data_IF_695769938249
#
_entry.id   IF_695769938249
#
_cell.length_a   1.000
_cell.length_b   1.000
_cell.length_c   1.000
_cell.angle_alpha   90.00
_cell.angle_beta   90.00
_cell.angle_gamma   90.00
#
_symmetry.space_group_name_H-M   'P 1'
#
loop_
_entity.id
_entity.type
_entity.pdbx_description
1 polymer ?
2 non-polymer ?
3 water ?
#
# COMPACT_ATOMS: atom_id res chain seq x y z
N UNK A 6 -7.49 23.00 -1.82
CA UNK A 6 -6.31 23.11 -0.91
C UNK A 6 -5.62 21.75 -0.84
N UNK A 7 -4.92 21.35 -1.91
CA UNK A 7 -4.05 20.13 -1.94
C UNK A 7 -2.75 20.47 -1.20
N UNK A 8 -2.64 20.05 0.07
CA UNK A 8 -1.63 20.55 1.02
C UNK A 8 -0.95 19.42 1.81
N UNK A 9 -1.47 18.19 1.87
CA UNK A 9 -0.81 17.13 2.66
C UNK A 9 0.25 16.43 1.80
N UNK A 10 1.43 16.20 2.36
CA UNK A 10 2.57 15.56 1.65
C UNK A 10 3.01 14.34 2.42
N UNK A 11 2.55 13.13 2.03
CA UNK A 11 3.07 11.91 2.63
C UNK A 11 4.58 11.83 2.44
N UNK A 12 5.31 11.19 3.37
CA UNK A 12 6.75 11.00 3.21
C UNK A 12 7.07 10.13 1.99
N UNK A 13 8.33 10.16 1.60
CA UNK A 13 8.87 9.37 0.46
C UNK A 13 8.37 7.92 0.55
N UNK A 14 7.79 7.39 -0.53
CA UNK A 14 7.47 5.94 -0.67
C UNK A 14 6.48 5.53 0.43
N UNK A 15 5.59 6.43 0.82
CA UNK A 15 4.60 6.17 1.89
C UNK A 15 3.59 5.12 1.43
N UNK A 16 3.29 4.16 2.29
CA UNK A 16 2.15 3.24 2.05
C UNK A 16 1.61 2.70 3.38
N UNK A 17 0.33 2.37 3.37
CA UNK A 17 -0.30 1.56 4.42
C UNK A 17 0.04 0.09 4.16
N UNK A 18 0.59 -0.58 5.15
CA UNK A 18 1.00 -2.02 5.08
C UNK A 18 -0.20 -2.87 5.53
N UNK A 19 -0.82 -2.47 6.62
CA UNK A 19 -1.94 -3.21 7.23
C UNK A 19 -2.65 -2.26 8.18
N UNK A 20 -3.72 -2.74 8.80
CA UNK A 20 -4.40 -2.03 9.92
C UNK A 20 -3.32 -1.59 10.91
N UNK A 21 -3.20 -0.28 11.13
CA UNK A 21 -2.30 0.31 12.13
C UNK A 21 -0.83 0.30 11.75
N UNK A 22 -0.44 -0.04 10.51
CA UNK A 22 0.99 -0.16 10.12
C UNK A 22 1.23 0.56 8.80
N UNK A 23 2.22 1.44 8.79
CA UNK A 23 2.64 2.25 7.62
C UNK A 23 4.13 2.04 7.39
N UNK A 24 4.56 2.31 6.15
CA UNK A 24 5.99 2.28 5.76
C UNK A 24 6.32 3.55 4.99
N UNK A 25 7.56 4.02 5.09
CA UNK A 25 8.04 5.16 4.29
C UNK A 25 9.55 5.27 4.34
N UNK A 26 10.08 6.21 3.57
CA UNK A 26 11.42 6.77 3.78
C UNK A 26 11.40 7.85 4.83
N UNK A 27 12.49 8.58 4.93
CA UNK A 27 12.75 9.50 6.07
C UNK A 27 11.81 10.69 5.98
N UNK A 28 10.93 10.92 6.98
CA UNK A 28 10.06 12.09 6.99
C UNK A 28 10.82 13.40 7.24
N UNK A 29 10.41 14.47 6.57
CA UNK A 29 10.93 15.82 6.89
C UNK A 29 9.74 16.71 7.25
N UNK A 30 9.99 17.97 7.60
CA UNK A 30 8.98 18.87 8.19
C UNK A 30 7.80 19.05 7.21
N UNK A 31 8.02 18.90 5.90
CA UNK A 31 6.97 19.03 4.86
C UNK A 31 5.92 17.91 5.03
N UNK A 32 6.30 16.81 5.69
CA UNK A 32 5.45 15.61 5.84
C UNK A 32 4.71 15.60 7.18
N UNK A 33 5.03 16.52 8.10
CA UNK A 33 4.51 16.46 9.50
C UNK A 33 2.99 16.61 9.52
N UNK A 34 2.41 17.55 8.76
CA UNK A 34 0.94 17.77 8.78
C UNK A 34 0.23 16.50 8.28
N UNK A 35 0.77 15.81 7.27
CA UNK A 35 0.20 14.52 6.81
C UNK A 35 0.32 13.46 7.94
N UNK A 36 1.49 13.31 8.54
CA UNK A 36 1.71 12.24 9.55
C UNK A 36 0.79 12.49 10.76
N UNK A 37 0.48 13.74 11.07
CA UNK A 37 -0.43 14.09 12.18
C UNK A 37 -1.81 13.46 11.95
N UNK A 38 -2.25 13.34 10.69
CA UNK A 38 -3.60 12.82 10.36
C UNK A 38 -3.67 11.34 10.70
N UNK A 39 -2.53 10.64 10.85
CA UNK A 39 -2.52 9.18 11.11
C UNK A 39 -2.66 8.85 12.61
N UNK A 40 -2.46 9.82 13.51
CA UNK A 40 -2.54 9.57 14.96
C UNK A 40 -1.56 8.49 15.38
N UNK A 41 -0.29 8.61 14.95
CA UNK A 41 0.75 7.60 15.28
C UNK A 41 0.96 7.52 16.79
N UNK A 42 1.21 6.30 17.28
CA UNK A 42 1.69 6.04 18.66
C UNK A 42 3.21 5.80 18.63
N UNK A 43 3.73 5.30 17.50
CA UNK A 43 5.11 4.74 17.42
C UNK A 43 5.71 5.00 16.05
N UNK A 44 7.04 5.18 16.04
CA UNK A 44 7.88 5.05 14.83
C UNK A 44 8.91 3.95 15.08
N UNK A 45 9.06 3.06 14.12
CA UNK A 45 10.17 2.06 14.07
C UNK A 45 11.15 2.59 13.03
N UNK A 46 12.32 3.02 13.50
CA UNK A 46 13.35 3.73 12.71
C UNK A 46 14.53 2.79 12.51
N UNK A 47 14.89 2.49 11.25
CA UNK A 47 15.83 1.39 10.96
C UNK A 47 17.22 1.89 10.54
N UNK A 48 17.55 3.17 10.75
CA UNK A 48 18.89 3.75 10.44
C UNK A 48 19.65 4.03 11.73
N UNK A 49 21.00 3.89 11.74
CA UNK A 49 21.79 4.18 12.93
C UNK A 49 21.99 5.68 13.22
N UNK A 50 21.77 6.56 12.25
CA UNK A 50 22.07 8.00 12.42
C UNK A 50 21.12 8.59 13.47
N UNK A 51 21.58 9.59 14.27
CA UNK A 51 20.70 10.24 15.24
C UNK A 51 19.51 10.91 14.53
N UNK A 52 18.35 10.92 15.20
CA UNK A 52 17.13 11.60 14.71
C UNK A 52 17.35 13.10 14.74
N UNK A 53 17.08 13.84 13.63
CA UNK A 53 17.22 15.30 13.64
C UNK A 53 16.31 15.99 14.66
N UNK A 54 16.72 17.19 15.11
CA UNK A 54 15.99 17.99 16.12
C UNK A 54 14.56 18.25 15.64
N UNK A 55 14.40 18.61 14.36
CA UNK A 55 13.09 18.85 13.69
C UNK A 55 12.15 17.67 13.99
N UNK A 56 12.61 16.45 13.71
CA UNK A 56 11.82 15.21 13.90
C UNK A 56 11.58 14.94 15.38
N UNK A 57 12.58 15.14 16.25
CA UNK A 57 12.44 14.90 17.71
C UNK A 57 11.35 15.82 18.27
N UNK A 58 11.29 17.07 17.81
CA UNK A 58 10.26 18.04 18.28
C UNK A 58 8.88 17.58 17.79
N UNK A 59 8.78 17.04 16.57
CA UNK A 59 7.53 16.47 16.04
C UNK A 59 7.06 15.31 16.94
N UNK A 60 7.96 14.40 17.28
CA UNK A 60 7.64 13.23 18.15
C UNK A 60 7.16 13.71 19.51
N UNK A 61 7.87 14.64 20.14
CA UNK A 61 7.56 15.17 21.49
C UNK A 61 6.18 15.84 21.44
N UNK A 62 5.93 16.70 20.45
CA UNK A 62 4.67 17.46 20.32
C UNK A 62 3.48 16.50 20.16
N UNK A 63 3.67 15.35 19.53
CA UNK A 63 2.57 14.44 19.10
C UNK A 63 2.50 13.20 20.00
N UNK A 64 3.39 13.10 21.00
CA UNK A 64 3.44 11.96 21.95
C UNK A 64 3.79 10.66 21.24
N UNK A 65 4.67 10.69 20.25
CA UNK A 65 5.04 9.48 19.46
C UNK A 65 6.32 8.88 20.04
N UNK A 66 6.32 7.57 20.30
CA UNK A 66 7.49 6.83 20.83
C UNK A 66 8.38 6.45 19.65
N UNK A 67 9.69 6.66 19.80
CA UNK A 67 10.71 6.29 18.78
C UNK A 67 11.43 4.99 19.20
N UNK A 68 11.29 3.95 18.39
CA UNK A 68 12.04 2.69 18.50
C UNK A 68 13.11 2.68 17.41
N UNK A 69 14.39 2.72 17.80
CA UNK A 69 15.51 2.75 16.82
C UNK A 69 16.23 1.41 16.83
N UNK A 70 16.27 0.74 15.69
CA UNK A 70 17.04 -0.50 15.43
C UNK A 70 17.95 -0.21 14.24
N UNK A 71 19.12 0.36 14.52
CA UNK A 71 20.05 0.88 13.50
C UNK A 71 20.65 -0.23 12.66
N UNK A 72 20.25 -0.32 11.40
CA UNK A 72 20.81 -1.27 10.41
C UNK A 72 21.71 -0.47 9.47
N UNK A 73 22.97 -0.87 9.32
CA UNK A 73 23.92 -0.20 8.39
C UNK A 73 23.38 -0.27 6.95
N UNK A 74 23.52 0.82 6.19
CA UNK A 74 23.08 0.92 4.78
C UNK A 74 24.14 0.42 3.80
N UNK A 75 24.25 -0.90 3.61
CA UNK A 75 25.28 -1.56 2.76
C UNK A 75 24.78 -1.61 1.30
N UNK A 76 25.68 -1.89 0.35
CA UNK A 76 25.36 -2.04 -1.10
C UNK A 76 25.72 -3.45 -1.57
N UNK A 77 24.93 -4.01 -2.50
CA UNK A 77 25.22 -5.32 -3.14
C UNK A 77 26.58 -5.22 -3.83
N UNK A 78 27.40 -6.31 -3.87
CA UNK A 78 27.06 -7.59 -3.26
C UNK A 78 27.60 -7.82 -1.84
N UNK A 79 27.72 -6.76 -1.04
CA UNK A 79 28.34 -6.79 0.32
C UNK A 79 27.29 -6.48 1.39
N UNK A 80 26.05 -6.91 1.15
CA UNK A 80 24.90 -6.64 2.08
C UNK A 80 24.80 -7.81 3.07
N UNK A 81 24.68 -7.47 4.35
CA UNK A 81 24.62 -8.44 5.48
C UNK A 81 23.50 -7.98 6.43
N UNK A 82 22.23 -8.09 6.01
CA UNK A 82 21.07 -7.63 6.82
C UNK A 82 21.09 -8.35 8.16
N UNK A 83 21.22 -7.63 9.29
CA UNK A 83 21.33 -8.26 10.60
C UNK A 83 19.99 -8.80 11.08
N UNK A 84 19.92 -10.13 11.10
CA UNK A 84 18.74 -10.92 11.57
C UNK A 84 18.27 -10.38 12.93
N UNK A 85 19.19 -10.13 13.87
CA UNK A 85 18.82 -9.75 15.25
C UNK A 85 18.02 -8.44 15.24
N UNK A 86 18.47 -7.45 14.48
CA UNK A 86 17.84 -6.09 14.41
C UNK A 86 16.45 -6.22 13.79
N UNK A 87 16.32 -6.97 12.70
CA UNK A 87 14.98 -7.17 12.06
C UNK A 87 14.04 -7.82 13.09
N UNK A 88 14.52 -8.82 13.82
CA UNK A 88 13.68 -9.57 14.78
C UNK A 88 13.29 -8.66 15.96
N UNK A 89 14.18 -7.79 16.44
CA UNK A 89 13.83 -6.83 17.52
C UNK A 89 12.74 -5.89 17.01
N UNK A 90 12.84 -5.39 15.77
CA UNK A 90 11.85 -4.50 15.14
C UNK A 90 10.50 -5.24 14.99
N UNK A 91 10.54 -6.50 14.56
CA UNK A 91 9.31 -7.32 14.39
C UNK A 91 8.59 -7.45 15.74
N UNK A 92 9.33 -7.70 16.83
CA UNK A 92 8.75 -7.88 18.19
C UNK A 92 7.94 -6.61 18.52
N UNK A 93 8.45 -5.43 18.19
CA UNK A 93 7.76 -4.14 18.47
C UNK A 93 6.56 -4.00 17.53
N UNK A 94 6.78 -4.31 16.25
CA UNK A 94 5.76 -4.15 15.19
C UNK A 94 4.51 -4.99 15.52
N UNK A 95 4.68 -6.18 16.10
CA UNK A 95 3.58 -7.16 16.30
C UNK A 95 2.79 -6.82 17.56
N UNK A 96 3.25 -5.89 18.39
CA UNK A 96 2.53 -5.45 19.61
C UNK A 96 1.56 -4.33 19.23
N UNK A 97 0.26 -4.64 19.20
CA UNK A 97 -0.81 -3.72 18.76
C UNK A 97 -0.86 -2.47 19.66
N UNK A 98 -0.34 -2.53 20.89
CA UNK A 98 -0.28 -1.35 21.79
C UNK A 98 0.60 -0.24 21.17
N UNK A 99 1.48 -0.58 20.24
CA UNK A 99 2.38 0.40 19.56
C UNK A 99 1.70 1.00 18.33
N UNK A 100 0.52 0.52 17.95
CA UNK A 100 -0.16 0.95 16.69
C UNK A 100 -0.98 2.20 16.99
N UNK A 101 -1.19 3.11 16.02
CA UNK A 101 -0.56 3.07 14.70
C UNK A 101 0.97 3.32 14.73
N UNK A 102 1.69 2.58 13.90
CA UNK A 102 3.18 2.62 13.82
C UNK A 102 3.59 2.90 12.38
N UNK A 103 4.55 3.81 12.23
CA UNK A 103 5.25 4.06 10.94
C UNK A 103 6.63 3.41 11.02
N UNK A 104 6.89 2.51 10.09
CA UNK A 104 8.24 1.94 9.84
C UNK A 104 8.92 2.86 8.84
N UNK A 105 10.12 3.35 9.15
CA UNK A 105 10.88 4.09 8.11
C UNK A 105 12.38 3.84 8.22
N UNK A 106 13.01 3.98 7.07
CA UNK A 106 14.47 3.96 6.90
C UNK A 106 14.84 5.27 6.20
N UNK A 107 15.83 5.28 5.32
CA UNK A 107 16.17 6.50 4.55
C UNK A 107 15.21 6.61 3.35
N UNK A 108 15.12 5.54 2.56
CA UNK A 108 14.33 5.56 1.30
C UNK A 108 13.09 4.69 1.40
N UNK A 109 12.93 3.87 2.44
CA UNK A 109 11.75 3.00 2.59
C UNK A 109 11.74 1.86 1.57
N UNK A 110 12.92 1.35 1.19
CA UNK A 110 13.07 0.34 0.10
C UNK A 110 13.73 -0.94 0.60
N UNK A 111 14.91 -0.85 1.21
CA UNK A 111 15.75 -2.03 1.53
C UNK A 111 15.48 -2.49 2.98
N UNK A 112 15.88 -1.68 3.96
CA UNK A 112 15.71 -2.03 5.39
C UNK A 112 14.20 -2.14 5.70
N UNK A 113 13.42 -1.14 5.30
CA UNK A 113 11.96 -1.14 5.49
C UNK A 113 11.35 -2.33 4.74
N UNK A 114 11.80 -2.58 3.51
CA UNK A 114 11.29 -3.67 2.68
C UNK A 114 11.51 -5.03 3.31
N UNK A 115 12.69 -5.25 3.92
CA UNK A 115 13.00 -6.53 4.60
C UNK A 115 12.09 -6.72 5.80
N UNK A 116 11.90 -5.69 6.62
CA UNK A 116 11.07 -5.83 7.84
C UNK A 116 9.63 -6.16 7.39
N UNK A 117 9.11 -5.44 6.40
CA UNK A 117 7.73 -5.71 5.91
C UNK A 117 7.64 -7.12 5.31
N UNK A 118 8.63 -7.53 4.50
CA UNK A 118 8.62 -8.88 3.90
C UNK A 118 8.57 -9.97 4.96
N UNK A 119 9.29 -9.78 6.07
CA UNK A 119 9.28 -10.76 7.18
C UNK A 119 7.89 -10.76 7.85
N UNK A 120 7.26 -9.60 8.01
CA UNK A 120 5.86 -9.55 8.51
C UNK A 120 4.96 -10.37 7.57
N UNK A 121 5.09 -10.20 6.25
CA UNK A 121 4.24 -10.94 5.27
C UNK A 121 4.46 -12.45 5.42
N UNK A 122 5.68 -12.86 5.70
CA UNK A 122 5.98 -14.31 5.87
C UNK A 122 5.22 -14.84 7.10
N UNK A 123 5.18 -14.05 8.18
CA UNK A 123 4.40 -14.41 9.40
C UNK A 123 2.90 -14.43 9.07
N UNK A 124 2.46 -13.60 8.11
CA UNK A 124 1.04 -13.55 7.65
C UNK A 124 0.77 -14.66 6.62
N UNK A 125 1.74 -15.54 6.35
CA UNK A 125 1.60 -16.77 5.52
C UNK A 125 1.44 -16.43 4.04
N UNK A 126 1.91 -15.26 3.60
CA UNK A 126 1.96 -14.95 2.15
C UNK A 126 2.96 -15.87 1.45
N UNK A 127 2.59 -16.35 0.26
CA UNK A 127 3.52 -16.94 -0.72
C UNK A 127 4.75 -16.03 -0.91
N UNK A 128 5.95 -16.60 -0.96
CA UNK A 128 7.22 -15.85 -1.17
C UNK A 128 7.10 -14.99 -2.43
N UNK A 129 6.56 -15.50 -3.55
CA UNK A 129 6.51 -14.70 -4.81
C UNK A 129 5.66 -13.45 -4.58
N UNK A 130 4.60 -13.54 -3.78
CA UNK A 130 3.73 -12.38 -3.45
C UNK A 130 4.50 -11.38 -2.57
N UNK A 131 5.31 -11.88 -1.64
CA UNK A 131 6.15 -11.03 -0.74
C UNK A 131 7.16 -10.28 -1.60
N UNK A 132 7.85 -10.99 -2.49
CA UNK A 132 8.89 -10.41 -3.35
C UNK A 132 8.27 -9.36 -4.28
N UNK A 133 7.08 -9.62 -4.80
CA UNK A 133 6.39 -8.68 -5.71
C UNK A 133 6.16 -7.35 -4.99
N UNK A 134 5.70 -7.40 -3.74
CA UNK A 134 5.43 -6.18 -2.95
C UNK A 134 6.77 -5.46 -2.67
N UNK A 135 7.79 -6.21 -2.26
CA UNK A 135 9.14 -5.66 -2.01
C UNK A 135 9.63 -4.91 -3.27
N UNK A 136 9.50 -5.54 -4.44
CA UNK A 136 10.01 -4.98 -5.72
C UNK A 136 9.22 -3.72 -6.11
N UNK A 137 7.93 -3.65 -5.78
CA UNK A 137 7.11 -2.48 -6.14
C UNK A 137 7.69 -1.21 -5.50
N UNK A 138 8.16 -1.31 -4.26
CA UNK A 138 8.79 -0.17 -3.55
C UNK A 138 10.25 0.02 -3.98
N UNK A 139 11.02 -1.06 -4.07
CA UNK A 139 12.47 -0.96 -4.30
C UNK A 139 12.73 -0.57 -5.77
N UNK A 140 11.87 -1.00 -6.69
CA UNK A 140 11.91 -0.65 -8.13
C UNK A 140 13.31 -0.97 -8.68
N UNK A 141 13.99 -0.01 -9.31
CA UNK A 141 15.31 -0.25 -9.95
C UNK A 141 16.38 -0.60 -8.89
N UNK A 142 16.14 -0.34 -7.60
CA UNK A 142 17.09 -0.61 -6.49
C UNK A 142 16.75 -1.94 -5.79
N UNK A 143 15.86 -2.78 -6.35
CA UNK A 143 15.55 -4.10 -5.77
C UNK A 143 16.85 -4.90 -5.67
N UNK A 144 17.07 -5.55 -4.53
CA UNK A 144 18.28 -6.36 -4.25
C UNK A 144 17.88 -7.82 -4.07
N UNK A 145 18.56 -8.71 -4.77
CA UNK A 145 18.32 -10.17 -4.57
C UNK A 145 18.62 -10.52 -3.11
N UNK A 146 19.64 -9.91 -2.49
CA UNK A 146 20.05 -10.25 -1.10
C UNK A 146 18.91 -9.95 -0.10
N UNK A 147 18.12 -8.90 -0.33
CA UNK A 147 16.96 -8.59 0.55
C UNK A 147 15.94 -9.73 0.45
N UNK A 148 15.69 -10.21 -0.76
CA UNK A 148 14.68 -11.26 -1.02
C UNK A 148 15.19 -12.59 -0.48
N UNK A 149 16.49 -12.86 -0.62
CA UNK A 149 17.10 -14.10 -0.06
C UNK A 149 16.98 -14.07 1.46
N UNK A 150 17.19 -12.91 2.08
CA UNK A 150 17.01 -12.75 3.55
C UNK A 150 15.60 -13.20 3.95
N UNK A 151 14.59 -12.75 3.20
CA UNK A 151 13.17 -13.12 3.44
C UNK A 151 12.98 -14.63 3.21
N UNK A 152 13.57 -15.16 2.15
CA UNK A 152 13.47 -16.61 1.79
C UNK A 152 13.94 -17.45 2.98
N UNK A 153 15.07 -17.08 3.60
CA UNK A 153 15.68 -18.01 4.61
C UNK A 153 15.17 -17.66 6.01
N UNK A 154 14.50 -16.52 6.20
CA UNK A 154 13.99 -16.07 7.52
C UNK A 154 13.12 -17.16 8.14
N UNK A 155 13.55 -17.69 9.28
CA UNK A 155 12.86 -18.79 10.01
C UNK A 155 11.77 -18.14 10.89
N UNK A 156 10.50 -18.42 10.60
CA UNK A 156 9.35 -17.81 11.31
C UNK A 156 9.15 -18.46 12.70
N UNK A 157 9.77 -19.60 12.98
CA UNK A 157 9.50 -20.48 14.16
C UNK A 157 9.23 -19.69 15.46
N UNK A 158 10.08 -18.71 15.82
CA UNK A 158 10.02 -18.02 17.13
C UNK A 158 8.87 -17.00 17.24
N UNK A 159 8.18 -16.69 16.14
CA UNK A 159 7.15 -15.63 16.09
C UNK A 159 5.74 -16.20 15.84
N UNK A 160 5.60 -17.51 15.60
CA UNK A 160 4.31 -18.16 15.26
C UNK A 160 3.74 -18.86 16.51
N UNK B 6 3.75 -22.96 6.49
CA UNK B 6 2.68 -23.16 5.46
C UNK B 6 2.40 -21.82 4.78
N UNK B 7 3.30 -21.37 3.91
CA UNK B 7 3.12 -20.14 3.07
C UNK B 7 2.13 -20.49 1.95
N UNK B 8 0.90 -20.00 2.06
CA UNK B 8 -0.26 -20.52 1.31
C UNK B 8 -1.18 -19.39 0.81
N UNK B 9 -1.09 -18.16 1.33
CA UNK B 9 -2.00 -17.07 0.88
C UNK B 9 -1.38 -16.34 -0.32
N UNK B 10 -2.20 -16.08 -1.33
CA UNK B 10 -1.76 -15.41 -2.59
C UNK B 10 -2.64 -14.18 -2.82
N UNK B 11 -2.18 -12.98 -2.42
CA UNK B 11 -2.90 -11.75 -2.76
C UNK B 11 -3.06 -11.64 -4.27
N UNK B 12 -4.15 -11.02 -4.75
CA UNK B 12 -4.30 -10.81 -6.18
C UNK B 12 -3.21 -9.89 -6.75
N UNK B 13 -3.10 -9.87 -8.08
CA UNK B 13 -2.17 -9.04 -8.88
C UNK B 13 -2.16 -7.61 -8.30
N UNK B 14 -0.98 -7.08 -7.95
CA UNK B 14 -0.80 -5.64 -7.62
C UNK B 14 -1.66 -5.25 -6.42
N UNK B 15 -1.83 -6.17 -5.48
CA UNK B 15 -2.64 -5.96 -4.26
C UNK B 15 -1.99 -4.92 -3.33
N UNK B 16 -2.81 -4.02 -2.80
CA UNK B 16 -2.37 -3.10 -1.73
C UNK B 16 -3.55 -2.60 -0.91
N UNK B 17 -3.28 -2.31 0.34
CA UNK B 17 -4.18 -1.54 1.20
C UNK B 17 -4.02 -0.05 0.84
N UNK B 18 -5.13 0.61 0.55
CA UNK B 18 -5.18 2.06 0.19
C UNK B 18 -5.36 2.86 1.47
N UNK B 19 -6.29 2.44 2.31
CA UNK B 19 -6.65 3.14 3.55
C UNK B 19 -7.43 2.16 4.42
N UNK B 20 -7.80 2.59 5.61
CA UNK B 20 -8.70 1.81 6.49
C UNK B 20 -9.91 1.38 5.67
N UNK B 21 -10.10 0.07 5.52
CA UNK B 21 -11.27 -0.50 4.84
C UNK B 21 -11.21 -0.46 3.31
N UNK B 22 -10.10 -0.06 2.70
CA UNK B 22 -10.04 0.12 1.22
C UNK B 22 -8.79 -0.59 0.68
N UNK B 23 -9.00 -1.45 -0.31
CA UNK B 23 -7.94 -2.22 -0.99
C UNK B 23 -8.01 -1.97 -2.49
N UNK B 24 -6.90 -2.25 -3.18
CA UNK B 24 -6.81 -2.17 -4.66
C UNK B 24 -6.11 -3.42 -5.19
N UNK B 25 -6.48 -3.87 -6.37
CA UNK B 25 -5.77 -4.98 -7.04
C UNK B 25 -6.16 -5.04 -8.51
N UNK B 26 -5.50 -5.94 -9.23
CA UNK B 26 -5.98 -6.45 -10.51
C UNK B 26 -6.98 -7.58 -10.31
N UNK B 27 -7.29 -8.29 -11.37
CA UNK B 27 -8.44 -9.23 -11.39
C UNK B 27 -8.11 -10.44 -10.52
N UNK B 28 -8.90 -10.71 -9.45
CA UNK B 28 -8.67 -11.90 -8.65
C UNK B 28 -9.03 -13.18 -9.42
N UNK B 29 -8.28 -14.26 -9.19
CA UNK B 29 -8.65 -15.61 -9.67
C UNK B 29 -8.75 -16.52 -8.45
N UNK B 30 -9.12 -17.79 -8.66
CA UNK B 30 -9.46 -18.74 -7.57
C UNK B 30 -8.26 -18.92 -6.63
N UNK B 31 -7.02 -18.75 -7.11
CA UNK B 31 -5.79 -18.89 -6.28
C UNK B 31 -5.75 -17.78 -5.22
N UNK B 32 -6.48 -16.67 -5.42
CA UNK B 32 -6.48 -15.48 -4.54
C UNK B 32 -7.64 -15.51 -3.54
N UNK B 33 -8.60 -16.42 -3.68
CA UNK B 33 -9.85 -16.37 -2.88
C UNK B 33 -9.55 -16.55 -1.38
N UNK B 34 -8.65 -17.46 -1.01
CA UNK B 34 -8.38 -17.73 0.43
C UNK B 34 -7.78 -16.46 1.06
N UNK B 35 -6.91 -15.76 0.34
CA UNK B 35 -6.34 -14.47 0.82
C UNK B 35 -7.47 -13.44 0.98
N UNK B 36 -8.32 -13.28 -0.04
CA UNK B 36 -9.39 -12.25 0.01
C UNK B 36 -10.36 -12.55 1.16
N UNK B 37 -10.56 -13.82 1.52
CA UNK B 37 -11.41 -14.19 2.67
C UNK B 37 -10.86 -13.58 3.97
N UNK B 38 -9.54 -13.46 4.11
CA UNK B 38 -8.94 -12.92 5.36
C UNK B 38 -9.30 -11.43 5.51
N UNK B 39 -9.74 -10.74 4.45
CA UNK B 39 -10.03 -9.29 4.51
C UNK B 39 -11.46 -9.00 4.97
N UNK B 40 -12.36 -9.99 4.99
CA UNK B 40 -13.77 -9.78 5.38
C UNK B 40 -14.43 -8.71 4.53
N UNK B 41 -14.25 -8.76 3.21
CA UNK B 41 -14.82 -7.77 2.28
C UNK B 41 -16.34 -7.75 2.39
N UNK B 42 -16.92 -6.55 2.36
CA UNK B 42 -18.38 -6.34 2.13
C UNK B 42 -18.66 -6.02 0.66
N UNK B 43 -17.69 -5.46 -0.05
CA UNK B 43 -17.89 -4.84 -1.40
C UNK B 43 -16.70 -5.10 -2.32
N UNK B 44 -16.99 -5.21 -3.61
CA UNK B 44 -15.99 -5.07 -4.69
C UNK B 44 -16.50 -3.95 -5.61
N UNK B 45 -15.63 -2.98 -5.88
CA UNK B 45 -15.82 -1.99 -6.97
C UNK B 45 -15.02 -2.51 -8.17
N UNK B 46 -15.73 -2.90 -9.22
CA UNK B 46 -15.20 -3.55 -10.43
C UNK B 46 -15.28 -2.55 -11.58
N UNK B 47 -14.14 -2.21 -12.18
CA UNK B 47 -14.04 -1.08 -13.11
C UNK B 47 -13.93 -1.54 -14.57
N UNK B 48 -14.20 -2.82 -14.86
CA UNK B 48 -14.18 -3.35 -16.25
C UNK B 48 -15.61 -3.59 -16.71
N UNK B 49 -15.90 -3.42 -18.02
CA UNK B 49 -17.25 -3.65 -18.55
C UNK B 49 -17.56 -5.14 -18.78
N UNK B 50 -16.55 -6.00 -18.85
CA UNK B 50 -16.75 -7.45 -19.16
C UNK B 50 -17.59 -8.08 -18.04
N UNK B 51 -18.45 -9.06 -18.36
CA UNK B 51 -19.20 -9.77 -17.33
C UNK B 51 -18.25 -10.47 -16.34
N UNK B 52 -18.61 -10.48 -15.06
CA UNK B 52 -17.85 -11.16 -13.99
C UNK B 52 -17.89 -12.65 -14.26
N UNK B 53 -16.73 -13.36 -14.31
CA UNK B 53 -16.74 -14.81 -14.53
C UNK B 53 -17.49 -15.58 -13.44
N UNK B 54 -17.98 -16.77 -13.78
CA UNK B 54 -18.81 -17.62 -12.89
C UNK B 54 -18.04 -17.92 -11.59
N UNK B 55 -16.74 -18.23 -11.70
CA UNK B 55 -15.84 -18.51 -10.57
C UNK B 55 -15.90 -17.35 -9.54
N UNK B 56 -15.75 -16.13 -10.01
CA UNK B 56 -15.75 -14.90 -9.19
C UNK B 56 -17.16 -14.66 -8.63
N UNK B 57 -18.21 -14.87 -9.43
CA UNK B 57 -19.61 -14.68 -8.98
C UNK B 57 -19.90 -15.63 -7.81
N UNK B 58 -19.45 -16.89 -7.90
CA UNK B 58 -19.67 -17.89 -6.82
C UNK B 58 -18.91 -17.42 -5.56
N UNK B 59 -17.70 -16.89 -5.72
CA UNK B 59 -16.91 -16.35 -4.58
C UNK B 59 -17.69 -15.21 -3.90
N UNK B 60 -18.17 -14.22 -4.67
CA UNK B 60 -18.99 -13.10 -4.13
C UNK B 60 -20.18 -13.67 -3.36
N UNK B 61 -20.93 -14.58 -3.98
CA UNK B 61 -22.18 -15.15 -3.40
C UNK B 61 -21.84 -15.85 -2.08
N UNK B 62 -20.89 -16.77 -2.09
CA UNK B 62 -20.48 -17.59 -0.91
C UNK B 62 -20.03 -16.68 0.25
N UNK B 63 -19.36 -15.57 -0.05
CA UNK B 63 -18.67 -14.75 0.97
C UNK B 63 -19.50 -13.52 1.35
N UNK B 64 -20.70 -13.34 0.78
CA UNK B 64 -21.58 -12.21 1.13
C UNK B 64 -20.96 -10.88 0.73
N UNK B 65 -20.42 -10.81 -0.48
CA UNK B 65 -19.76 -9.59 -1.02
C UNK B 65 -20.66 -8.98 -2.10
N UNK B 66 -20.98 -7.70 -1.97
CA UNK B 66 -21.76 -6.93 -2.97
C UNK B 66 -20.84 -6.49 -4.12
N UNK B 67 -21.28 -6.67 -5.37
CA UNK B 67 -20.54 -6.24 -6.57
C UNK B 67 -21.11 -4.91 -7.04
N UNK B 68 -20.25 -3.89 -7.12
CA UNK B 68 -20.56 -2.60 -7.78
C UNK B 68 -19.74 -2.53 -9.07
N UNK B 69 -20.40 -2.57 -10.23
CA UNK B 69 -19.70 -2.57 -11.54
C UNK B 69 -19.88 -1.20 -12.18
N UNK B 70 -18.76 -0.52 -12.42
CA UNK B 70 -18.70 0.76 -13.15
C UNK B 70 -17.73 0.52 -14.31
N UNK B 71 -18.25 -0.02 -15.42
CA UNK B 71 -17.45 -0.46 -16.57
C UNK B 71 -16.79 0.70 -17.27
N UNK B 72 -15.46 0.78 -17.21
CA UNK B 72 -14.65 1.77 -17.98
C UNK B 72 -13.90 0.99 -19.06
N UNK B 73 -14.00 1.41 -20.31
CA UNK B 73 -13.33 0.72 -21.45
C UNK B 73 -11.81 0.76 -21.21
N UNK B 74 -11.12 -0.35 -21.49
CA UNK B 74 -9.65 -0.46 -21.33
C UNK B 74 -8.91 0.06 -22.56
N UNK B 75 -9.10 1.33 -22.92
CA UNK B 75 -8.44 1.99 -24.08
C UNK B 75 -6.93 2.04 -23.83
N UNK B 76 -6.13 2.06 -24.90
CA UNK B 76 -4.65 2.23 -24.86
C UNK B 76 -4.30 3.67 -25.25
N UNK B 77 -3.25 4.24 -24.64
CA UNK B 77 -2.75 5.60 -24.99
C UNK B 77 -2.32 5.59 -26.46
N UNK B 78 -2.48 6.70 -27.22
CA UNK B 78 -3.08 7.94 -26.74
C UNK B 78 -4.57 8.14 -27.03
N UNK B 79 -5.37 7.07 -27.00
CA UNK B 79 -6.83 7.10 -27.33
C UNK B 79 -7.65 6.78 -26.08
N UNK B 80 -7.20 7.25 -24.91
CA UNK B 80 -7.86 7.00 -23.59
C UNK B 80 -8.84 8.15 -23.31
N UNK B 81 -10.00 7.80 -22.77
CA UNK B 81 -11.11 8.74 -22.47
C UNK B 81 -11.84 8.21 -21.23
N UNK B 82 -11.25 8.40 -20.04
CA UNK B 82 -11.83 7.96 -18.74
C UNK B 82 -13.11 8.76 -18.50
N UNK B 83 -14.29 8.11 -18.39
CA UNK B 83 -15.54 8.83 -18.14
C UNK B 83 -15.65 9.30 -16.69
N UNK B 84 -15.79 10.62 -16.53
CA UNK B 84 -15.95 11.31 -15.22
C UNK B 84 -17.09 10.66 -14.42
N UNK B 85 -18.24 10.39 -15.04
CA UNK B 85 -19.46 9.92 -14.32
C UNK B 85 -19.19 8.56 -13.65
N UNK B 86 -18.45 7.66 -14.29
CA UNK B 86 -18.15 6.30 -13.75
C UNK B 86 -17.26 6.45 -12.52
N UNK B 87 -16.23 7.29 -12.59
CA UNK B 87 -15.31 7.52 -11.44
C UNK B 87 -16.11 8.18 -10.30
N UNK B 88 -17.00 9.12 -10.63
CA UNK B 88 -17.80 9.88 -9.63
C UNK B 88 -18.72 8.91 -8.89
N UNK B 89 -19.40 8.02 -9.59
CA UNK B 89 -20.31 7.01 -8.98
C UNK B 89 -19.49 6.06 -8.10
N UNK B 90 -18.34 5.61 -8.57
CA UNK B 90 -17.44 4.70 -7.82
C UNK B 90 -16.95 5.40 -6.55
N UNK B 91 -16.61 6.69 -6.61
CA UNK B 91 -16.17 7.44 -5.40
C UNK B 91 -17.28 7.49 -4.35
N UNK B 92 -18.52 7.70 -4.77
CA UNK B 92 -19.69 7.76 -3.83
C UNK B 92 -19.77 6.43 -3.05
N UNK B 93 -19.52 5.30 -3.71
CA UNK B 93 -19.56 3.96 -3.05
C UNK B 93 -18.42 3.89 -2.04
N UNK B 94 -17.24 4.34 -2.46
CA UNK B 94 -16.00 4.29 -1.65
C UNK B 94 -16.18 5.15 -0.39
N UNK B 95 -16.90 6.27 -0.48
CA UNK B 95 -17.03 7.24 0.65
C UNK B 95 -18.08 6.78 1.66
N UNK B 96 -18.89 5.77 1.35
CA UNK B 96 -19.88 5.21 2.30
C UNK B 96 -19.21 4.07 3.07
N UNK B 97 -18.85 4.29 4.34
CA UNK B 97 -18.08 3.30 5.13
C UNK B 97 -18.92 2.04 5.36
N UNK B 98 -20.25 2.07 5.21
CA UNK B 98 -21.09 0.84 5.28
C UNK B 98 -20.61 -0.18 4.23
N UNK B 99 -19.99 0.28 3.14
CA UNK B 99 -19.53 -0.61 2.04
C UNK B 99 -18.16 -1.20 2.37
N UNK B 100 -17.49 -0.74 3.43
CA UNK B 100 -16.12 -1.21 3.79
C UNK B 100 -16.24 -2.50 4.58
N UNK B 101 -15.27 -3.44 4.51
CA UNK B 101 -14.10 -3.32 3.64
C UNK B 101 -14.43 -3.52 2.16
N UNK B 102 -13.79 -2.72 1.30
CA UNK B 102 -14.03 -2.72 -0.16
C UNK B 102 -12.72 -2.95 -0.91
N UNK B 103 -12.76 -3.82 -1.89
CA UNK B 103 -11.67 -4.03 -2.87
C UNK B 103 -12.05 -3.36 -4.18
N UNK B 104 -11.22 -2.42 -4.63
CA UNK B 104 -11.29 -1.84 -5.99
C UNK B 104 -10.45 -2.73 -6.90
N UNK B 105 -10.99 -3.20 -8.02
CA UNK B 105 -10.12 -3.89 -9.00
C UNK B 105 -10.57 -3.63 -10.44
N UNK B 106 -9.60 -3.76 -11.32
CA UNK B 106 -9.75 -3.69 -12.78
C UNK B 106 -9.15 -4.98 -13.34
N UNK B 107 -8.47 -4.95 -14.49
CA UNK B 107 -7.79 -6.15 -15.01
C UNK B 107 -6.41 -6.25 -14.36
N UNK B 108 -5.62 -5.17 -14.40
CA UNK B 108 -4.22 -5.18 -13.91
C UNK B 108 -4.06 -4.37 -12.61
N UNK B 109 -5.06 -3.57 -12.22
CA UNK B 109 -4.97 -2.74 -11.00
C UNK B 109 -4.00 -1.57 -11.18
N UNK B 110 -3.88 -1.05 -12.39
CA UNK B 110 -2.86 -0.01 -12.73
C UNK B 110 -3.52 1.28 -13.21
N UNK B 111 -4.40 1.20 -14.20
CA UNK B 111 -4.90 2.40 -14.93
C UNK B 111 -6.24 2.85 -14.35
N UNK B 112 -7.29 2.06 -14.56
CA UNK B 112 -8.66 2.39 -14.09
C UNK B 112 -8.66 2.44 -12.56
N UNK B 113 -8.08 1.42 -11.93
CA UNK B 113 -7.92 1.35 -10.46
C UNK B 113 -7.08 2.56 -9.99
N UNK B 114 -5.97 2.84 -10.67
CA UNK B 114 -5.08 3.95 -10.29
C UNK B 114 -5.80 5.29 -10.34
N UNK B 115 -6.63 5.51 -11.37
CA UNK B 115 -7.43 6.76 -11.51
C UNK B 115 -8.38 6.92 -10.32
N UNK B 116 -9.13 5.87 -9.97
CA UNK B 116 -10.12 6.00 -8.88
C UNK B 116 -9.38 6.30 -7.58
N UNK B 117 -8.30 5.58 -7.30
CA UNK B 117 -7.53 5.81 -6.05
C UNK B 117 -6.96 7.24 -6.07
N UNK B 118 -6.43 7.72 -7.20
CA UNK B 118 -5.85 9.07 -7.26
C UNK B 118 -6.90 10.13 -6.98
N UNK B 119 -8.12 9.94 -7.46
CA UNK B 119 -9.24 10.88 -7.21
C UNK B 119 -9.60 10.85 -5.71
N UNK B 120 -9.61 9.67 -5.08
CA UNK B 120 -9.80 9.57 -3.61
C UNK B 120 -8.70 10.38 -2.89
N UNK B 121 -7.45 10.27 -3.31
CA UNK B 121 -6.33 11.00 -2.65
C UNK B 121 -6.55 12.50 -2.78
N UNK B 122 -7.10 12.95 -3.90
CA UNK B 122 -7.39 14.39 -4.13
C UNK B 122 -8.44 14.83 -3.10
N UNK B 123 -9.46 14.01 -2.84
CA UNK B 123 -10.46 14.29 -1.78
C UNK B 123 -9.80 14.33 -0.40
N UNK B 124 -8.73 13.55 -0.19
CA UNK B 124 -7.97 13.48 1.09
C UNK B 124 -6.91 14.60 1.16
N UNK B 125 -6.87 15.50 0.16
CA UNK B 125 -6.07 16.75 0.16
C UNK B 125 -4.58 16.44 -0.05
N UNK B 126 -4.27 15.31 -0.66
CA UNK B 126 -2.87 14.98 -1.05
C UNK B 126 -2.44 15.94 -2.16
N UNK B 127 -1.21 16.41 -2.03
CA UNK B 127 -0.47 17.09 -3.11
C UNK B 127 -0.44 16.22 -4.38
N UNK B 128 -0.65 16.80 -5.56
CA UNK B 128 -0.72 16.04 -6.84
C UNK B 128 0.56 15.21 -7.06
N UNK B 129 1.75 15.73 -6.76
CA UNK B 129 3.01 14.99 -7.01
C UNK B 129 3.01 13.72 -6.15
N UNK B 130 2.44 13.76 -4.94
CA UNK B 130 2.35 12.59 -4.05
C UNK B 130 1.35 11.57 -4.62
N UNK B 131 0.25 12.07 -5.17
CA UNK B 131 -0.79 11.22 -5.81
C UNK B 131 -0.17 10.50 -7.02
N UNK B 132 0.54 11.24 -7.87
CA UNK B 132 1.16 10.71 -9.10
C UNK B 132 2.21 9.66 -8.72
N UNK B 133 2.98 9.92 -7.65
CA UNK B 133 4.04 8.98 -7.24
C UNK B 133 3.40 7.63 -6.87
N UNK B 134 2.32 7.66 -6.12
CA UNK B 134 1.59 6.43 -5.73
C UNK B 134 1.06 5.72 -6.99
N UNK B 135 0.38 6.46 -7.88
CA UNK B 135 -0.12 5.91 -9.17
C UNK B 135 1.03 5.22 -9.92
N UNK B 136 2.17 5.89 -10.03
CA UNK B 136 3.34 5.39 -10.81
C UNK B 136 3.92 4.13 -10.16
N UNK B 137 3.86 4.03 -8.84
CA UNK B 137 4.42 2.84 -8.15
C UNK B 137 3.72 1.58 -8.65
N UNK B 138 2.40 1.64 -8.85
CA UNK B 138 1.61 0.47 -9.32
C UNK B 138 1.71 0.34 -10.84
N UNK B 139 1.60 1.45 -11.56
CA UNK B 139 1.53 1.39 -13.04
C UNK B 139 2.91 1.05 -13.63
N UNK B 140 3.97 1.50 -12.98
CA UNK B 140 5.39 1.21 -13.33
C UNK B 140 5.61 1.53 -14.80
N UNK B 141 6.06 0.57 -15.62
CA UNK B 141 6.39 0.82 -17.05
C UNK B 141 5.13 1.15 -17.85
N UNK B 142 3.94 0.87 -17.32
CA UNK B 142 2.64 1.15 -18.01
C UNK B 142 2.02 2.45 -17.50
N UNK B 143 2.74 3.30 -16.75
CA UNK B 143 2.20 4.61 -16.30
C UNK B 143 1.78 5.43 -17.52
N UNK B 144 0.59 6.02 -17.46
CA UNK B 144 0.00 6.82 -18.56
C UNK B 144 -0.13 8.26 -18.08
N UNK B 145 0.39 9.20 -18.87
CA UNK B 145 0.21 10.64 -18.57
C UNK B 145 -1.29 10.95 -18.52
N UNK B 146 -2.10 10.35 -19.41
CA UNK B 146 -3.55 10.63 -19.51
C UNK B 146 -4.25 10.31 -18.18
N UNK B 147 -3.84 9.24 -17.48
CA UNK B 147 -4.46 8.87 -16.18
C UNK B 147 -4.16 9.99 -15.16
N UNK B 148 -2.94 10.49 -15.16
CA UNK B 148 -2.50 11.53 -14.18
C UNK B 148 -3.19 12.86 -14.54
N UNK B 149 -3.34 13.16 -15.83
CA UNK B 149 -4.03 14.39 -16.26
C UNK B 149 -5.50 14.32 -15.83
N UNK B 150 -6.11 13.13 -15.93
CA UNK B 150 -7.51 12.93 -15.48
C UNK B 150 -7.62 13.35 -14.01
N UNK B 151 -6.69 12.87 -13.17
CA UNK B 151 -6.67 13.18 -11.71
C UNK B 151 -6.48 14.68 -11.50
N UNK B 152 -5.58 15.29 -12.28
CA UNK B 152 -5.22 16.74 -12.25
C UNK B 152 -6.51 17.56 -12.42
N UNK B 153 -7.38 17.19 -13.37
CA UNK B 153 -8.53 18.05 -13.76
C UNK B 153 -9.83 17.59 -13.06
N UNK B 154 -9.86 16.42 -12.43
CA UNK B 154 -11.09 15.88 -11.80
C UNK B 154 -11.63 16.86 -10.74
N UNK B 155 -12.88 17.32 -10.94
CA UNK B 155 -13.53 18.35 -10.09
C UNK B 155 -14.02 17.66 -8.82
N UNK B 156 -13.53 18.08 -7.66
CA UNK B 156 -13.88 17.50 -6.33
C UNK B 156 -15.01 18.31 -5.67
N UNK B 157 -15.56 19.33 -6.34
CA UNK B 157 -16.61 20.24 -5.82
C UNK B 157 -17.78 19.46 -5.22
N UNK B 158 -18.36 18.52 -5.99
CA UNK B 158 -19.51 17.64 -5.62
C UNK B 158 -19.34 17.08 -4.20
N UNK B 159 -18.09 16.87 -3.78
CA UNK B 159 -17.71 16.27 -2.47
C UNK B 159 -17.21 17.39 -1.54
#
# INVERSE_FOLDING_TARGET
GSFTEELHLIPPLNFSMVDNGIFRSGFPDSANFSFLQTLGLRSIIYLCPEPYPESNLQFLKSNGIRLFQFGIEGNKEPFVNIPDHKIRMALKVLLDEKNHPVLIHSKRGKHRTGCLVGCLRKLQKWCLTSIFDEYQRFAAAKARVSDQRFMEIFDVSSFSHIPMSFSCSIR
GSFTEELHLIPPLNFSMVDNGIFRSGFPDSANFSFLQTLGLRSIIYLCPEPYPESNLQFLKSNGIRLFQFGIEGNKEPFVNIPDHKIRMALKVLLDEKNHPVLIHSKRGKHRTGCLVGCLRKLQKWCLTSIFDEYQRFAAAKARVSDQRFMEIFDVSSFSHIPMSFSCSIR
#
